data_IF_714321409547
#
_entry.id   IF_714321409547
#
_cell.length_a   1.000
_cell.length_b   1.000
_cell.length_c   1.000
_cell.angle_alpha   90.00
_cell.angle_beta   90.00
_cell.angle_gamma   90.00
#
_symmetry.space_group_name_H-M   'P 1'
#
loop_
_entity.id
_entity.type
_entity.pdbx_description
1 polymer ?
#
# COMPACT_ATOMS: atom_id res chain seq x y z
N UNK A 1 13.61 -18.42 -17.00
CA UNK A 1 13.18 -16.91 -16.14
C UNK A 1 11.42 -17.35 -16.01
N UNK A 2 11.50 -17.16 -14.86
CA UNK A 2 10.04 -17.26 -14.08
C UNK A 2 9.25 -16.21 -15.10
N UNK A 3 8.25 -16.87 -15.13
CA UNK A 3 6.77 -16.09 -15.75
C UNK A 3 6.86 -14.88 -14.98
N UNK A 4 6.22 -13.61 -15.55
CA UNK A 4 6.09 -12.60 -15.20
C UNK A 4 4.77 -12.30 -14.71
N UNK A 5 3.92 -13.50 -14.53
CA UNK A 5 2.40 -13.66 -14.14
C UNK A 5 2.21 -14.63 -13.54
N UNK A 6 1.46 -14.82 -12.89
CA UNK A 6 0.71 -16.36 -11.95
C UNK A 6 -0.55 -16.41 -12.24
N UNK A 7 -1.13 -17.55 -12.27
CA UNK A 7 -3.00 -17.54 -12.68
C UNK A 7 -2.93 -18.53 -10.96
N UNK A 8 -4.49 -17.58 -10.51
CA UNK A 8 -4.91 -17.96 -9.26
C UNK A 8 -6.08 -17.70 -9.10
N UNK A 9 -6.96 -19.08 -8.53
CA UNK A 9 -8.25 -19.05 -8.17
C UNK A 9 -8.53 -18.90 -7.15
N UNK A 10 -9.90 -17.57 -7.12
CA UNK A 10 -10.01 -17.00 -5.84
C UNK A 10 -11.82 -17.61 -6.54
N UNK A 11 -12.50 -17.23 -5.13
CA UNK A 11 -14.00 -17.23 -4.64
C UNK A 11 -14.02 -15.98 -4.67
N UNK A 12 -15.36 -15.16 -5.11
CA UNK A 12 -15.36 -13.79 -5.13
C UNK A 12 -17.33 -13.65 -4.84
N UNK A 13 -17.70 -12.95 -4.19
CA UNK A 13 -19.22 -12.88 -4.16
C UNK A 13 -19.49 -12.36 -5.44
N UNK A 14 -20.99 -13.19 -6.17
CA UNK A 14 -21.40 -12.79 -7.39
C UNK A 14 -21.72 -11.14 -7.53
N UNK A 15 -21.99 -10.65 -6.53
CA UNK A 15 -22.07 -9.40 -6.48
C UNK A 15 -21.07 -8.58 -7.20
N UNK A 16 -20.06 -8.90 -7.08
CA UNK A 16 -18.49 -8.49 -7.49
C UNK A 16 -18.40 -8.54 -8.96
N UNK A 17 -18.60 -9.90 -8.99
CA UNK A 17 -18.42 -10.39 -10.26
C UNK A 17 -19.23 -9.56 -11.17
N UNK A 18 -20.45 -9.41 -11.01
CA UNK A 18 -21.19 -8.69 -11.72
C UNK A 18 -20.76 -7.32 -11.79
N UNK A 19 -20.52 -6.59 -11.04
CA UNK A 19 -19.81 -4.99 -10.95
C UNK A 19 -18.73 -5.42 -11.58
N UNK A 20 -17.61 -6.34 -12.03
CA UNK A 20 -16.48 -6.36 -12.59
C UNK A 20 -16.95 -6.57 -14.35
N UNK A 21 -17.97 -7.46 -14.63
CA UNK A 21 -18.22 -7.51 -15.69
C UNK A 21 -19.26 -6.35 -16.07
N UNK A 22 -19.89 -5.68 -15.67
CA UNK A 22 -20.38 -3.92 -15.83
C UNK A 22 -19.19 -3.23 -16.41
N UNK A 23 -18.04 -3.39 -15.60
CA UNK A 23 -16.93 -2.07 -15.90
C UNK A 23 -16.39 -2.33 -17.43
N UNK A 24 -16.13 -3.96 -17.45
CA UNK A 24 -16.02 -4.05 -19.00
C UNK A 24 -16.58 -3.84 -19.77
N UNK A 25 -18.32 -4.40 -19.43
CA UNK A 25 -19.34 -3.66 -20.40
C UNK A 25 -19.08 -2.36 -21.33
N UNK A 26 -18.76 -1.53 -20.32
CA UNK A 26 -19.19 0.03 -20.44
C UNK A 26 -17.58 0.37 -20.96
N UNK A 27 -16.39 -0.12 -21.56
CA UNK A 27 -15.21 -0.47 -21.99
C UNK A 27 -14.43 0.75 -20.66
N UNK A 28 -14.58 0.62 -19.51
CA UNK A 28 -13.84 1.29 -18.42
C UNK A 28 -12.40 0.42 -18.48
N UNK A 29 -12.92 -1.07 -18.34
CA UNK A 29 -11.14 -1.94 -18.49
C UNK A 29 -11.65 -2.88 -19.60
N UNK A 30 -10.27 -3.25 -20.21
CA UNK A 30 -10.41 -4.46 -21.74
C UNK A 30 -10.58 -5.98 -21.25
N UNK A 31 -10.63 -6.10 -19.82
CA UNK A 31 -10.81 -7.63 -19.62
C UNK A 31 -11.16 -7.43 -18.02
N UNK A 32 -11.81 -8.79 -17.50
CA UNK A 32 -12.09 -8.77 -16.26
C UNK A 32 -10.87 -8.87 -15.10
N UNK A 33 -9.91 -9.44 -15.89
CA UNK A 33 -8.54 -9.69 -15.22
C UNK A 33 -7.38 -8.29 -15.14
N UNK A 34 -7.72 -7.60 -15.99
CA UNK A 34 -7.23 -6.30 -15.50
C UNK A 34 -7.76 -5.35 -14.74
N UNK A 35 -8.94 -4.99 -14.69
CA UNK A 35 -9.78 -4.61 -14.01
C UNK A 35 -8.96 -5.08 -12.42
N UNK A 36 -9.18 -6.67 -12.08
CA UNK A 36 -8.21 -6.87 -11.12
C UNK A 36 -7.03 -6.92 -10.54
N UNK A 37 -6.53 -6.68 -11.57
CA UNK A 37 -5.34 -6.26 -11.41
C UNK A 37 -4.39 -5.02 -11.25
N UNK A 38 -5.73 -3.59 -11.63
CA UNK A 38 -5.39 -2.61 -11.46
C UNK A 38 -5.86 -2.33 -9.78
N UNK A 39 -7.17 -3.35 -9.37
CA UNK A 39 -7.67 -2.72 -8.20
C UNK A 39 -6.58 -3.59 -6.86
N UNK A 40 -5.91 -4.83 -7.70
CA UNK A 40 -4.63 -5.00 -6.29
C UNK A 40 -3.82 -4.28 -6.29
N UNK A 41 -3.04 -3.82 -7.64
CA UNK A 41 -1.69 -2.66 -7.27
C UNK A 41 -2.21 -1.42 -6.66
N UNK A 42 -3.69 -0.83 -6.67
CA UNK A 42 -4.18 0.13 -6.32
C UNK A 42 -4.31 -0.06 -4.12
N UNK A 43 -4.60 -1.25 -4.03
CA UNK A 43 -4.59 -1.76 -2.88
C UNK A 43 -3.59 -1.61 -2.16
N UNK A 44 -2.22 -2.25 -3.07
CA UNK A 44 -0.51 -2.13 -2.67
C UNK A 44 -0.14 -1.14 -2.05
N UNK A 45 -0.49 -0.02 -3.65
CA UNK A 45 0.24 1.56 -3.15
C UNK A 45 0.09 2.20 -1.80
N UNK A 46 -1.81 1.70 -2.37
CA UNK A 46 -2.30 2.91 -1.04
C UNK A 46 -1.99 2.57 0.44
N UNK A 47 -1.56 0.74 0.61
CA UNK A 47 -1.27 0.02 1.78
C UNK A 47 0.54 0.26 2.34
N UNK A 48 1.26 0.14 0.74
CA UNK A 48 2.40 1.10 0.95
C UNK A 48 2.47 2.47 1.55
N UNK A 49 1.99 3.22 1.30
CA UNK A 49 1.87 4.58 1.40
C UNK A 49 1.83 4.74 3.43
N UNK A 50 0.81 4.09 3.50
CA UNK A 50 0.77 4.23 5.02
C UNK A 50 1.83 3.98 5.69
N UNK A 51 2.32 2.51 5.03
CA UNK A 51 3.56 2.24 5.86
C UNK A 51 4.92 3.36 5.76
N UNK A 52 4.90 3.30 4.67
CA UNK A 52 6.52 4.36 4.70
C UNK A 52 5.75 6.01 5.61
N UNK A 53 4.67 6.64 5.84
CA UNK A 53 4.72 7.16 6.51
C UNK A 53 4.54 7.19 7.84
N UNK A 54 3.91 5.91 8.44
CA UNK A 54 4.45 5.67 9.75
C UNK A 54 5.88 5.43 9.95
N UNK A 55 6.60 4.85 8.91
CA UNK A 55 7.85 4.82 9.46
C UNK A 55 8.55 5.70 9.66
N UNK A 56 8.77 7.15 8.15
CA UNK A 56 9.28 8.53 8.46
C UNK A 56 8.84 9.02 9.37
N UNK A 57 7.78 9.13 10.33
CA UNK A 57 7.02 9.46 11.15
C UNK A 57 7.67 9.41 12.46
N UNK A 58 7.87 7.74 12.68
CA UNK A 58 8.66 7.07 13.77
C UNK A 58 10.24 7.46 13.93
N UNK A 59 10.98 7.46 12.88
CA UNK A 59 12.17 7.90 12.32
C UNK A 59 12.60 9.25 12.62
N UNK A 60 11.72 10.48 12.27
CA UNK A 60 12.23 11.75 12.76
C UNK A 60 11.68 12.22 14.56
N UNK A 61 10.34 11.02 14.90
CA UNK A 61 10.60 11.39 16.20
C UNK A 61 11.31 10.58 17.50
N UNK A 62 12.10 9.87 16.86
CA UNK A 62 13.24 8.91 17.28
C UNK A 62 14.61 10.20 17.57
N UNK A 63 14.82 10.81 16.16
CA UNK A 63 15.86 12.13 16.22
C UNK A 63 15.47 12.70 16.89
N UNK A 64 14.21 13.21 16.78
CA UNK A 64 13.56 14.51 17.77
C UNK A 64 14.67 14.18 19.29
N UNK A 65 13.93 12.82 19.70
CA UNK A 65 14.03 12.41 21.05
C UNK A 65 15.78 12.11 21.54
N UNK A 66 16.07 11.79 20.43
CA UNK A 66 17.87 11.64 20.58
C UNK A 66 18.04 13.03 20.69
N UNK A 67 17.85 13.99 19.72
CA UNK A 67 18.42 15.54 19.84
C UNK A 67 18.19 15.71 20.70
N UNK A 68 17.01 15.87 21.92
CA UNK A 68 16.96 16.26 22.81
C UNK A 68 17.78 15.49 23.86
N UNK A 69 17.80 14.23 23.89
CA UNK A 69 18.23 13.75 25.24
C UNK A 69 20.02 14.21 25.16
N UNK A 70 20.46 14.25 23.73
CA UNK A 70 22.31 14.90 23.75
C UNK A 70 21.88 16.40 24.17
N UNK A 71 20.82 17.68 24.04
CA UNK A 71 20.55 18.53 24.57
C UNK A 71 20.90 18.55 25.76
N UNK A 72 20.07 17.55 26.81
CA UNK A 72 20.09 17.72 28.20
C UNK A 72 21.35 17.27 28.52
N UNK A 73 22.06 16.30 28.24
CA UNK A 73 23.27 15.73 28.47
C UNK A 73 24.32 16.78 28.52
N UNK A 74 24.53 17.79 27.63
CA UNK A 74 25.40 18.55 27.32
C UNK A 74 25.05 19.95 28.50
N UNK A 75 23.97 20.12 28.38
CA UNK A 75 24.07 21.33 29.49
C UNK A 75 22.91 21.42 30.56
N UNK A 76 22.49 19.99 31.37
CA UNK A 76 21.60 19.95 31.78
C UNK A 76 22.46 19.45 33.19
N UNK A 77 23.21 18.16 32.97
CA UNK A 77 24.38 17.95 33.88
C UNK A 77 25.48 18.46 34.39
N UNK A 78 25.63 19.42 34.18
CA UNK A 78 26.63 20.61 35.06
C UNK A 78 26.82 20.99 36.54
#
# INVERSE_FOLDING_TARGET
MEPDTEKITIRIPQRHLRALDFLVEIDDFPSRSEAIRAAIRDLIYARLELVVDRMRKFEHAEQSLAAIRTYEEKYLKK
#
